data_IF_283203024335
#
_entry.id   IF_283203024335
#
_cell.length_a   1.000
_cell.length_b   1.000
_cell.length_c   1.000
_cell.angle_alpha   90.00
_cell.angle_beta   90.00
_cell.angle_gamma   90.00
#
_symmetry.space_group_name_H-M   'P 1'
#
loop_
_entity.id
_entity.type
_entity.pdbx_description
1 polymer ?
#
# COMPACT_ATOMS: atom_id res chain seq x y z
N UNK A 1 -14.24 9.66 30.81
CA UNK A 1 -15.96 9.09 30.71
C UNK A 1 -16.53 8.38 29.51
N UNK A 2 -16.92 7.69 29.61
CA UNK A 2 -17.61 6.60 28.41
C UNK A 2 -17.71 7.42 26.89
N UNK A 3 -17.53 7.13 25.67
CA UNK A 3 -17.91 7.74 24.61
C UNK A 3 -19.17 7.33 24.37
N UNK A 4 -20.20 7.93 24.30
CA UNK A 4 -21.54 7.83 23.53
C UNK A 4 -21.52 7.02 22.38
N UNK A 5 -22.35 5.94 22.39
CA UNK A 5 -22.96 4.95 21.36
C UNK A 5 -23.75 5.58 20.34
N UNK A 6 -22.96 5.38 18.86
CA UNK A 6 -23.63 5.83 17.85
C UNK A 6 -25.35 5.13 17.59
N UNK A 7 -26.47 5.82 17.07
CA UNK A 7 -27.21 4.72 16.40
C UNK A 7 -27.02 3.61 15.71
N UNK A 8 -27.62 2.52 15.87
CA UNK A 8 -27.56 1.51 15.03
C UNK A 8 -27.66 1.79 13.30
N UNK A 9 -28.11 3.02 12.65
CA UNK A 9 -28.44 3.26 11.76
C UNK A 9 -27.11 4.42 10.95
N UNK A 10 -26.54 4.40 12.09
CA UNK A 10 -25.18 5.08 11.14
C UNK A 10 -24.23 4.73 10.47
N UNK A 11 -24.13 4.97 9.39
CA UNK A 11 -23.23 4.63 8.45
C UNK A 11 -21.57 4.55 8.93
N UNK A 12 -20.90 3.94 9.59
CA UNK A 12 -19.55 3.52 9.95
C UNK A 12 -18.60 3.38 9.06
N UNK A 13 -19.34 2.66 7.93
CA UNK A 13 -18.52 2.34 6.71
C UNK A 13 -18.54 3.71 5.64
N UNK A 14 -17.25 4.11 5.31
CA UNK A 14 -17.18 5.22 4.34
C UNK A 14 -16.39 4.76 2.97
N UNK A 15 -16.30 5.24 1.56
CA UNK A 15 -15.36 5.14 0.54
C UNK A 15 -14.24 5.74 1.00
N UNK A 16 -13.82 6.53 1.89
CA UNK A 16 -12.17 6.82 1.73
C UNK A 16 -11.46 5.52 3.06
N UNK A 17 -12.16 4.82 4.10
CA UNK A 17 -11.69 4.04 4.84
C UNK A 17 -11.31 3.06 3.50
N UNK A 18 -12.35 2.63 2.32
CA UNK A 18 -12.26 1.50 1.65
C UNK A 18 -10.98 1.88 0.29
N UNK A 19 -10.89 3.34 0.44
CA UNK A 19 -10.17 3.50 -0.75
C UNK A 19 -8.80 4.01 -0.01
N UNK A 20 -7.61 4.17 1.36
CA UNK A 20 -7.22 3.77 2.25
C UNK A 20 -6.64 2.14 1.95
N UNK A 21 -8.09 1.79 2.76
CA UNK A 21 -7.46 -0.28 2.64
C UNK A 21 -7.24 -0.83 1.22
N UNK A 22 -7.72 -0.53 -0.35
CA UNK A 22 -7.38 -0.82 -1.36
C UNK A 22 -6.44 -0.31 -2.00
N UNK A 23 -5.61 0.85 -1.63
CA UNK A 23 -4.77 1.79 -2.66
C UNK A 23 -3.51 0.82 -2.22
N UNK A 24 -3.12 -0.04 -1.03
CA UNK A 24 -2.05 -0.75 -1.81
C UNK A 24 -2.17 -1.30 -3.17
N UNK A 25 -2.94 -2.01 -3.53
CA UNK A 25 -3.09 -3.11 -4.48
C UNK A 25 -2.84 -2.28 -6.05
N UNK A 26 -3.10 -0.80 -5.80
CA UNK A 26 -2.50 0.23 -6.87
C UNK A 26 -0.64 -0.23 -7.18
N UNK A 27 -0.28 -0.61 -6.40
CA UNK A 27 1.17 -0.31 -6.28
C UNK A 27 1.60 -1.80 -6.80
N UNK A 28 0.85 -2.66 -6.32
CA UNK A 28 0.75 -4.41 -6.30
C UNK A 28 0.71 -4.70 -8.23
N UNK A 29 -0.36 -3.71 -8.39
CA UNK A 29 -0.79 -4.15 -10.07
C UNK A 29 -0.14 -3.52 -11.05
N UNK A 30 1.06 -1.98 -10.62
CA UNK A 30 1.60 -1.42 -11.55
C UNK A 30 3.37 -1.78 -11.50
N UNK A 31 3.06 -2.82 -10.48
CA UNK A 31 4.52 -3.91 -10.10
C UNK A 31 4.26 -4.75 -11.51
N UNK A 32 3.65 -5.45 -11.88
CA UNK A 32 3.59 -6.35 -12.76
C UNK A 32 4.05 -5.72 -14.13
N UNK A 33 3.48 -4.33 -13.98
CA UNK A 33 3.51 -3.71 -15.85
C UNK A 33 5.18 -3.66 -15.70
N UNK A 34 6.03 -3.77 -14.66
CA UNK A 34 7.72 -3.00 -14.53
C UNK A 34 8.46 -4.32 -15.50
N UNK A 35 9.21 -4.09 -16.08
CA UNK A 35 9.19 -4.71 -16.90
C UNK A 35 11.03 -4.41 -16.56
N UNK A 36 12.21 -4.96 -15.59
CA UNK A 36 13.49 -4.66 -15.33
C UNK A 36 14.38 -4.72 -16.04
N UNK A 37 15.30 -3.83 -16.97
CA UNK A 37 16.24 -3.87 -17.59
C UNK A 37 17.59 -4.07 -17.40
N UNK A 38 18.34 -5.33 -17.16
CA UNK A 38 19.86 -5.40 -16.81
C UNK A 38 20.78 -4.61 -18.07
N UNK A 39 21.52 -4.22 -18.22
CA UNK A 39 22.47 -3.96 -19.09
C UNK A 39 24.09 -3.72 -18.93
N UNK A 40 24.39 -4.65 -19.42
CA UNK A 40 26.30 -4.91 -19.33
C UNK A 40 26.58 -4.26 -19.87
N UNK A 41 27.92 -3.53 -19.43
CA UNK A 41 28.78 -2.16 -19.73
C UNK A 41 30.19 -2.88 -19.50
N UNK A 42 31.39 -2.41 -20.65
CA UNK A 42 32.19 -2.56 -20.07
C UNK A 42 32.88 -1.65 -19.98
N UNK A 43 33.51 -1.28 -18.88
CA UNK A 43 34.54 -0.23 -18.40
C UNK A 43 35.44 0.51 -19.46
N UNK A 44 35.68 1.52 -19.24
CA UNK A 44 37.36 1.76 -19.77
C UNK A 44 38.35 0.88 -19.45
N UNK A 45 38.46 0.79 -17.95
CA UNK A 45 39.28 -0.60 -17.63
C UNK A 45 38.99 -1.86 -18.64
N UNK A 46 38.21 -2.15 -19.33
CA UNK A 46 37.95 -3.77 -19.77
C UNK A 46 37.00 -4.60 -18.86
N UNK A 47 36.96 -4.01 -17.67
CA UNK A 47 35.73 -4.90 -16.79
C UNK A 47 34.54 -4.45 -17.11
N UNK A 48 33.92 -5.84 -17.60
CA UNK A 48 32.46 -6.33 -17.27
C UNK A 48 31.54 -5.90 -16.33
N UNK A 49 30.99 -5.20 -16.27
CA UNK A 49 29.85 -4.60 -15.21
C UNK A 49 28.51 -3.82 -15.04
N UNK A 50 27.61 -4.49 -14.57
CA UNK A 50 26.10 -4.08 -14.71
C UNK A 50 26.23 -2.29 -14.67
N UNK A 51 25.19 -2.11 -16.01
CA UNK A 51 25.03 -0.53 -15.77
C UNK A 51 24.36 -0.24 -14.15
N UNK A 52 24.85 0.68 -13.47
CA UNK A 52 23.90 1.27 -12.30
C UNK A 52 22.68 1.85 -12.54
N UNK A 53 22.47 2.60 -13.85
CA UNK A 53 21.41 3.30 -14.07
C UNK A 53 20.00 2.64 -15.31
N UNK A 54 20.70 1.13 -15.47
CA UNK A 54 19.94 0.49 -15.93
C UNK A 54 18.72 0.27 -15.70
N UNK A 55 18.51 0.03 -14.75
CA UNK A 55 17.13 -0.17 -13.20
C UNK A 55 16.46 1.21 -12.92
N UNK A 56 16.89 2.20 -13.42
CA UNK A 56 16.26 3.67 -14.17
C UNK A 56 15.43 3.68 -15.02
N UNK A 57 14.23 2.66 -15.09
CA UNK A 57 13.40 2.42 -16.43
C UNK A 57 11.87 3.70 -15.91
N UNK A 58 11.68 3.79 -17.06
CA UNK A 58 9.97 4.64 -17.22
C UNK A 58 9.40 4.15 -15.97
N UNK A 59 9.28 2.21 -16.31
CA UNK A 59 8.55 1.73 -15.28
C UNK A 59 8.50 1.85 -13.57
N UNK A 60 10.29 2.30 -13.65
CA UNK A 60 10.37 2.72 -11.89
C UNK A 60 10.11 3.84 -11.50
N UNK A 61 10.17 4.81 -12.22
CA UNK A 61 9.64 5.94 -12.27
C UNK A 61 8.21 6.15 -12.10
N UNK A 62 7.31 5.36 -13.21
CA UNK A 62 5.60 5.13 -12.66
C UNK A 62 5.55 4.52 -11.58
N UNK A 63 5.91 3.72 -11.02
CA UNK A 63 5.74 2.83 -9.62
C UNK A 63 6.56 3.90 -8.21
N UNK A 64 7.33 4.21 -9.00
CA UNK A 64 7.96 5.54 -7.76
C UNK A 64 7.46 6.65 -7.26
N UNK A 65 6.47 7.15 -8.30
CA UNK A 65 5.54 8.20 -8.58
C UNK A 65 3.77 7.75 -8.23
N UNK A 66 3.52 6.13 -8.56
CA UNK A 66 2.58 5.74 -8.23
C UNK A 66 2.44 5.59 -6.14
N UNK A 67 3.67 5.39 -6.14
CA UNK A 67 4.01 5.27 -4.47
C UNK A 67 3.67 6.98 -3.50
N UNK A 68 4.12 7.46 -4.28
CA UNK A 68 4.02 9.00 -3.76
C UNK A 68 2.73 9.38 -3.44
N UNK A 69 1.75 9.03 -5.12
CA UNK A 69 0.54 9.51 -5.11
C UNK A 69 0.11 8.53 -3.74
N UNK A 70 0.28 7.60 -3.68
CA UNK A 70 -0.69 6.62 -3.01
C UNK A 70 -0.81 6.86 -1.50
N UNK A 71 0.89 7.50 -1.16
CA UNK A 71 1.15 7.77 0.17
C UNK A 71 -0.04 9.06 0.14
N UNK A 72 0.45 10.23 -0.51
CA UNK A 72 -0.45 11.20 -0.30
C UNK A 72 -2.04 11.32 0.06
N UNK A 73 -2.71 10.16 -1.04
CA UNK A 73 -4.13 9.91 -1.13
C UNK A 73 -4.77 9.56 0.31
N UNK A 74 -3.45 8.35 1.17
CA UNK A 74 -3.72 7.81 2.29
C UNK A 74 -3.84 8.66 2.74
N UNK A 75 -3.11 9.90 3.48
CA UNK A 75 -3.56 10.98 3.57
C UNK A 75 -4.07 11.80 3.69
N UNK A 76 -4.63 12.45 2.81
CA UNK A 76 -6.14 13.15 1.91
C UNK A 76 -7.20 12.47 2.18
N UNK A 77 -7.43 11.18 2.29
CA UNK A 77 -8.29 10.05 2.51
C UNK A 77 -8.85 10.05 4.15
N UNK A 78 -7.44 9.74 5.08
CA UNK A 78 -7.56 9.71 6.24
C UNK A 78 -8.27 11.20 7.25
N UNK A 79 -8.14 12.25 6.39
CA UNK A 79 -8.38 13.74 6.60
C UNK A 79 -10.06 13.35 6.57
N UNK A 80 -10.63 12.67 4.99
CA UNK A 80 -11.99 13.32 4.86
C UNK A 80 -12.71 12.34 5.54
N UNK A 81 -11.84 10.92 6.08
CA UNK A 81 -12.69 9.94 6.94
C UNK A 81 -12.85 10.65 8.17
N UNK A 82 -11.90 11.20 8.71
CA UNK A 82 -12.30 11.66 9.73
C UNK A 82 -13.14 13.25 10.06
N UNK A 83 -13.39 13.43 8.95
CA UNK A 83 -14.29 14.88 9.44
C UNK A 83 -15.75 14.10 9.13
N UNK A 84 -15.99 13.09 8.07
CA UNK A 84 -17.30 12.13 8.24
C UNK A 84 -17.49 11.46 9.24
N UNK A 85 -16.38 11.18 10.13
CA UNK A 85 -16.81 10.52 11.11
C UNK A 85 -17.27 11.74 12.47
N UNK A 86 -16.83 12.68 12.44
CA UNK A 86 -17.03 13.92 13.26
C UNK A 86 -18.95 14.33 12.92
N UNK A 87 -19.22 14.86 11.44
CA UNK A 87 -20.07 14.52 11.08
C UNK A 87 -21.29 13.56 11.62
N UNK A 88 -21.00 12.40 11.67
CA UNK A 88 -21.69 11.08 12.20
C UNK A 88 -21.97 11.32 13.54
N UNK A 89 -21.16 12.14 14.12
CA UNK A 89 -21.62 12.18 15.82
C UNK A 89 -20.61 11.46 16.61
N UNK A 90 -19.32 10.84 15.90
CA UNK A 90 -18.10 10.11 16.65
C UNK A 90 -17.70 11.39 17.04
N UNK A 91 -17.95 11.58 18.67
CA UNK A 91 -16.91 12.09 19.80
C UNK A 91 -15.36 11.86 19.70
N UNK A 92 -14.77 12.87 19.11
CA UNK A 92 -12.68 12.37 19.78
C UNK A 92 -12.40 11.36 18.54
N UNK A 93 -12.39 11.54 16.93
CA UNK A 93 -12.41 10.46 16.49
C UNK A 93 -10.83 10.05 16.49
N UNK A 94 -9.86 9.06 16.16
CA UNK A 94 -8.71 8.94 15.89
C UNK A 94 -7.88 10.01 14.51
N UNK A 95 -6.83 10.76 15.07
CA UNK A 95 -6.16 11.64 14.13
C UNK A 95 -5.79 11.43 12.85
N UNK A 96 -5.86 11.86 12.08
CA UNK A 96 -5.97 11.80 10.67
C UNK A 96 -4.23 11.86 10.58
N UNK A 97 -3.33 12.84 11.15
CA UNK A 97 -1.61 12.78 11.16
C UNK A 97 -1.39 11.95 11.04
N UNK A 98 -1.74 10.76 11.79
CA UNK A 98 -1.49 9.12 12.41
C UNK A 98 -0.77 8.66 10.79
N UNK A 99 -1.58 8.85 9.71
CA UNK A 99 -1.59 8.13 8.63
C UNK A 99 -0.16 9.12 7.73
N UNK A 100 0.31 10.02 8.21
CA UNK A 100 1.94 10.18 7.69
C UNK A 100 3.09 8.92 8.45
N UNK A 101 2.92 8.47 9.41
CA UNK A 101 3.39 7.22 10.15
C UNK A 101 3.20 6.09 8.85
N UNK A 102 1.88 5.93 8.96
CA UNK A 102 1.19 4.73 8.39
C UNK A 102 -0.29 4.93 8.21
N UNK A 103 -0.87 4.26 6.88
CA UNK A 103 -1.99 4.52 6.64
C UNK A 103 -2.64 3.28 7.01
N UNK A 104 -1.85 2.49 7.49
CA UNK A 104 -2.52 1.00 8.74
C UNK A 104 -2.19 1.62 9.89
N UNK A 105 -1.81 2.63 10.41
CA UNK A 105 -1.84 3.25 11.66
C UNK A 105 -3.20 3.71 12.29
N UNK A 106 -3.62 4.56 11.72
CA UNK A 106 -4.61 5.28 11.02
C UNK A 106 -5.74 4.45 10.87
N UNK A 107 -5.62 3.21 10.12
CA UNK A 107 -7.56 2.43 9.96
C UNK A 107 -6.88 1.68 11.43
N UNK A 108 -6.15 0.93 11.56
CA UNK A 108 -6.30 0.47 12.97
C UNK A 108 -6.89 1.41 14.07
N UNK A 109 -5.99 2.33 14.66
CA UNK A 109 -6.88 3.41 15.18
C UNK A 109 -8.24 3.81 15.14
N UNK A 110 -8.37 4.38 13.64
CA UNK A 110 -9.75 4.06 13.85
C UNK A 110 -11.17 3.78 14.33
N UNK A 111 -10.34 2.39 13.30
CA UNK A 111 -11.30 0.87 13.92
C UNK A 111 -11.94 0.68 15.17
N UNK A 112 -10.87 0.88 16.11
CA UNK A 112 -10.89 0.90 17.13
C UNK A 112 -11.74 1.34 17.95
N UNK A 113 -11.24 2.58 17.68
CA UNK A 113 -12.34 3.93 18.73
C UNK A 113 -13.35 3.74 17.96
N UNK A 114 -13.89 3.41 17.07
CA UNK A 114 -15.21 2.71 16.15
C UNK A 114 -15.90 2.00 16.56
N UNK A 115 -15.48 0.94 16.90
CA UNK A 115 -15.65 -0.41 17.53
C UNK A 115 -16.41 -0.26 18.61
N UNK A 116 -15.57 1.13 19.65
CA UNK A 116 -16.16 1.22 21.09
C UNK A 116 -17.49 1.90 21.18
N UNK A 117 -17.41 2.75 20.05
CA UNK A 117 -19.07 3.51 19.64
C UNK A 117 -20.31 2.98 18.88
N UNK A 118 -19.58 1.46 17.91
CA UNK A 118 -20.28 0.89 17.75
C UNK A 118 -20.20 0.05 17.37
N UNK A 119 -20.60 -1.42 18.66
CA UNK A 119 -20.19 -2.70 18.77
C UNK A 119 -20.29 -3.50 17.72
N UNK A 120 -19.51 -4.32 17.10
CA UNK A 120 -19.04 -5.32 16.29
C UNK A 120 -19.45 -4.86 14.27
N UNK A 121 -19.28 -3.73 14.41
CA UNK A 121 -19.22 -2.50 13.48
C UNK A 121 -17.50 -1.78 13.78
N UNK A 122 -17.20 -2.06 12.42
CA UNK A 122 -15.76 -0.49 12.57
C UNK A 122 -14.71 -1.99 12.01
N UNK A 123 -14.64 -3.11 12.21
CA UNK A 123 -13.45 -3.99 12.44
C UNK A 123 -12.93 -4.30 10.77
N UNK A 124 -14.43 -4.37 10.01
CA UNK A 124 -14.33 -4.89 8.64
C UNK A 124 -13.12 -4.81 7.68
N UNK A 125 -12.48 -3.22 7.72
CA UNK A 125 -11.47 -2.61 7.10
C UNK A 125 -10.03 -3.22 7.59
N UNK A 126 -10.13 -3.61 8.89
CA UNK A 126 -8.43 -4.31 9.44
C UNK A 126 -8.44 -5.79 8.77
N UNK A 127 -9.63 -6.49 8.70
CA UNK A 127 -9.74 -7.61 7.93
C UNK A 127 -9.53 -8.16 6.54
N UNK A 128 -9.75 -6.82 5.41
CA UNK A 128 -9.96 -6.26 4.35
C UNK A 128 -8.46 -6.00 4.24
N UNK A 129 -7.75 -5.16 5.44
CA UNK A 129 -6.54 -4.97 4.94
C UNK A 129 -5.28 -6.19 5.12
N UNK A 130 -5.88 -6.60 6.21
CA UNK A 130 -5.00 -8.33 6.10
C UNK A 130 -4.95 -8.70 4.78
N UNK A 131 -6.21 -9.13 4.48
CA UNK A 131 -6.69 -10.27 3.41
C UNK A 131 -5.47 -9.18 1.79
N UNK A 132 -5.68 -8.04 1.60
CA UNK A 132 -4.65 -7.53 0.85
C UNK A 132 -3.40 -7.26 0.97
N UNK A 133 -3.13 -7.29 2.54
CA UNK A 133 -1.60 -7.54 2.75
C UNK A 133 -1.19 -8.71 2.13
N UNK A 134 -1.76 -9.73 2.69
CA UNK A 134 -1.63 -11.79 1.88
C UNK A 134 -1.80 -11.67 0.62
N UNK A 135 -2.54 -10.86 0.13
CA UNK A 135 -2.40 -11.59 -1.46
C UNK A 135 -1.29 -10.37 -2.04
N UNK A 136 -1.20 -9.47 -1.85
CA UNK A 136 0.31 -8.28 -2.06
C UNK A 136 1.54 -9.16 -2.24
N UNK A 137 1.93 -9.55 -0.75
CA UNK A 137 2.57 -10.63 -0.54
C UNK A 137 2.91 -11.56 -1.34
N UNK A 138 1.98 -12.52 -1.71
CA UNK A 138 2.08 -13.86 -2.44
C UNK A 138 2.37 -13.02 -4.15
N UNK A 139 1.72 -12.03 -4.78
CA UNK A 139 1.98 -11.71 -6.12
C UNK A 139 3.46 -11.00 -5.94
N UNK A 140 3.76 -10.20 -5.18
CA UNK A 140 4.98 -9.72 -4.92
C UNK A 140 5.91 -10.49 -4.64
N UNK A 141 5.64 -11.90 -4.28
CA UNK A 141 6.86 -12.92 -4.28
C UNK A 141 7.10 -13.77 -5.23
N UNK A 142 6.16 -13.76 -5.97
CA UNK A 142 5.88 -14.46 -7.25
C UNK A 142 6.57 -13.58 -8.46
N UNK A 143 6.40 -11.93 -8.55
CA UNK A 143 6.97 -11.61 -9.18
C UNK A 143 8.60 -11.50 -8.92
N UNK A 144 8.93 -11.60 -7.39
CA UNK A 144 10.64 -11.35 -7.14
C UNK A 144 10.98 -12.43 -7.55
N UNK A 145 10.14 -13.94 -7.30
CA UNK A 145 10.65 -15.28 -8.16
C UNK A 145 11.93 -14.60 -9.25
N UNK A 146 10.45 -14.57 -10.38
CA UNK A 146 10.46 -14.63 -11.93
C UNK A 146 11.51 -13.32 -12.37
N UNK A 147 11.67 -12.06 -11.01
CA UNK A 147 12.35 -11.17 -11.35
C UNK A 147 14.31 -11.52 -11.01
N UNK A 148 14.40 -12.82 -10.36
CA UNK A 148 15.54 -13.49 -9.79
C UNK A 148 15.93 -14.00 -11.23
N UNK A 149 15.03 -14.84 -12.09
CA UNK A 149 15.01 -15.58 -12.56
C UNK A 149 15.52 -15.08 -13.90
N UNK A 150 15.23 -14.05 -14.22
CA UNK A 150 15.64 -12.96 -15.70
C UNK A 150 16.86 -12.37 -15.35
N UNK A 151 17.34 -11.80 -14.60
CA UNK A 151 18.38 -11.32 -13.74
C UNK A 151 20.13 -12.96 -14.06
N UNK A 152 19.54 -13.83 -13.34
CA UNK A 152 20.39 -15.29 -13.63
C UNK A 152 20.57 -15.49 -15.08
N UNK A 153 19.31 -15.46 -15.93
CA UNK A 153 19.42 -15.80 -16.87
C UNK A 153 20.45 -14.60 -18.12
N UNK A 154 20.39 -13.55 -17.48
CA UNK A 154 21.46 -12.19 -18.12
C UNK A 154 22.57 -12.17 -17.77
N UNK A 155 22.56 -12.61 -16.87
CA UNK A 155 24.21 -13.39 -16.51
C UNK A 155 24.93 -14.21 -16.81
N UNK A 156 24.00 -15.12 -17.59
CA UNK A 156 24.54 -16.35 -18.41
C UNK A 156 24.91 -17.24 -17.22
N UNK A 157 23.75 -17.36 -16.34
CA UNK A 157 23.41 -18.63 -15.40
C UNK A 157 22.12 -19.28 -15.92
N UNK A 158 22.42 -19.96 -16.20
CA UNK A 158 21.09 -21.27 -16.65
C UNK A 158 20.46 -21.40 -15.82
N UNK A 159 19.39 -21.15 -15.37
CA UNK A 159 18.19 -22.21 -13.87
C UNK A 159 17.94 -22.96 -14.70
N UNK A 160 18.34 -24.22 -14.45
CA UNK A 160 17.63 -25.74 -14.99
C UNK A 160 16.80 -25.93 -14.02
N UNK A 161 15.04 -25.58 -13.92
CA UNK A 161 14.23 -25.92 -13.52
C UNK A 161 13.95 -27.76 -14.29
#
# INVERSE_FOLDING_TARGET
MPRPKLSPETPVYNPFIWAITLLPLLSVLLLLTWQPEFRMITTRQGVTTMDPFSMYTPGYFLLMGAGFLSYGLSVLFAFLDRQRLLKSGVVRPFHWAWAFLSAVVYLIGRSVIVNKVAPKRGLWPVWATIAVFVISMVITGIWMSNFMQSMYSQLGYSVST
#
